data_IF_251945226066
#
_entry.id   IF_251945226066
#
_cell.length_a   1.000
_cell.length_b   1.000
_cell.length_c   1.000
_cell.angle_alpha   90.00
_cell.angle_beta   90.00
_cell.angle_gamma   90.00
#
_symmetry.space_group_name_H-M   'P 1'
#
loop_
_entity.id
_entity.type
_entity.pdbx_description
1 polymer ?
#
# COMPACT_ATOMS: atom_id res chain seq x y z
N UNK A 1 -12.13 -1.50 -14.24
CA UNK A 1 -11.25 -2.05 -13.43
C UNK A 1 -12.00 -2.51 -12.43
N UNK A 2 -12.50 -3.14 -11.46
CA UNK A 2 -12.40 -3.31 -9.95
C UNK A 2 -11.49 -4.48 -9.24
N UNK A 3 -11.20 -3.53 -7.87
CA UNK A 3 -10.51 -4.36 -7.08
C UNK A 3 -11.33 -5.29 -6.40
N UNK A 4 -10.79 -6.47 -6.10
CA UNK A 4 -10.52 -7.40 -5.69
C UNK A 4 -9.70 -7.75 -4.75
N UNK A 5 -10.33 -8.90 -3.70
CA UNK A 5 -9.18 -9.45 -3.03
C UNK A 5 -8.45 -8.51 -1.62
N UNK A 6 -9.88 -8.46 -0.38
CA UNK A 6 -9.88 -7.25 0.50
C UNK A 6 -9.16 -7.87 1.42
N UNK A 7 -8.38 -9.18 1.55
CA UNK A 7 -8.28 -10.18 2.95
C UNK A 7 -6.85 -9.20 3.08
N UNK A 8 -6.52 -8.49 3.36
CA UNK A 8 -6.05 -7.49 4.03
C UNK A 8 -6.46 -5.68 4.39
N UNK A 9 -7.87 -5.95 3.84
CA UNK A 9 -8.80 -4.42 4.18
C UNK A 9 -9.12 -4.19 5.77
N UNK A 10 -9.02 -2.54 6.43
CA UNK A 10 -9.68 -3.01 7.67
C UNK A 10 -9.94 -1.90 7.63
N UNK A 11 -11.31 -1.66 8.07
CA UNK A 11 -12.21 -0.48 8.60
C UNK A 11 -11.47 0.54 9.72
N UNK A 12 -10.91 1.79 9.27
CA UNK A 12 -10.67 2.78 10.51
C UNK A 12 -11.80 3.64 10.73
N UNK A 13 -11.78 3.81 11.81
CA UNK A 13 -12.21 4.93 12.13
C UNK A 13 -11.74 5.96 11.73
N UNK A 14 -12.47 7.16 11.47
CA UNK A 14 -11.55 8.62 11.00
C UNK A 14 -10.19 9.00 12.44
N UNK A 15 -9.43 9.46 11.79
CA UNK A 15 -8.39 9.62 12.43
C UNK A 15 -7.31 8.18 13.26
N UNK A 16 -7.82 7.38 12.98
CA UNK A 16 -7.37 5.64 13.65
C UNK A 16 -6.17 5.38 12.73
N UNK A 17 -5.04 4.53 13.29
CA UNK A 17 -4.32 4.24 12.62
C UNK A 17 -3.75 2.82 12.95
N UNK A 18 -3.50 1.84 12.02
CA UNK A 18 -3.20 0.35 12.24
C UNK A 18 -1.75 0.36 12.29
N UNK A 19 -1.16 -0.83 12.88
CA UNK A 19 0.28 -1.16 12.85
C UNK A 19 0.12 -2.67 11.96
N UNK A 20 -0.41 -2.89 10.98
CA UNK A 20 -0.07 -4.52 10.78
C UNK A 20 0.40 -4.42 9.78
N UNK A 21 1.91 -5.12 9.39
CA UNK A 21 3.27 -5.32 8.73
C UNK A 21 2.40 -6.12 7.85
N UNK A 22 1.33 -6.16 6.87
CA UNK A 22 1.09 -7.01 5.96
C UNK A 22 0.83 -6.95 4.59
N UNK A 23 1.24 -7.81 3.53
CA UNK A 23 1.30 -7.27 2.09
C UNK A 23 2.66 -7.03 0.97
N UNK A 24 2.33 -7.24 0.20
CA UNK A 24 3.91 -7.72 -1.10
C UNK A 24 4.52 -6.30 -0.87
N UNK A 25 5.49 -6.68 -0.40
CA UNK A 25 6.89 -5.43 0.06
C UNK A 25 7.03 -4.72 -1.11
N UNK A 26 6.82 -4.77 -2.32
CA UNK A 26 7.30 -4.08 -3.65
C UNK A 26 6.29 -3.06 -3.75
N UNK A 27 4.95 -3.21 -3.07
CA UNK A 27 4.13 -2.24 -3.18
C UNK A 27 3.89 -1.65 -1.81
N UNK A 28 4.30 -1.80 -0.49
CA UNK A 28 4.09 -1.28 0.62
C UNK A 28 4.80 -0.33 0.85
N UNK A 29 3.99 0.91 1.43
CA UNK A 29 4.55 2.30 1.91
C UNK A 29 5.55 1.83 2.60
N UNK A 30 6.37 3.09 2.51
CA UNK A 30 7.95 2.92 3.95
C UNK A 30 7.36 2.93 4.69
N UNK A 31 6.49 3.94 5.33
CA UNK A 31 5.72 3.41 6.62
C UNK A 31 5.44 2.42 7.52
N UNK A 32 4.74 1.61 6.73
CA UNK A 32 4.48 -0.03 6.70
C UNK A 32 5.71 -0.78 6.96
N UNK A 33 6.39 -0.76 5.88
CA UNK A 33 8.18 -1.35 6.31
C UNK A 33 8.82 -1.21 7.10
N UNK A 34 8.33 0.58 7.67
CA UNK A 34 9.37 0.08 8.90
C UNK A 34 8.24 0.47 10.04
N UNK A 35 7.50 -0.61 10.16
CA UNK A 35 6.35 -0.78 11.12
C UNK A 35 5.70 0.63 11.65
N UNK A 36 5.67 1.49 11.22
CA UNK A 36 4.83 2.73 11.49
C UNK A 36 3.55 2.47 11.54
N UNK A 37 2.94 3.64 12.22
CA UNK A 37 1.66 3.76 12.25
C UNK A 37 1.25 4.46 11.05
N UNK A 38 -0.18 3.49 10.30
CA UNK A 38 -0.44 4.01 8.89
C UNK A 38 -1.48 4.04 8.43
N UNK A 39 -2.46 4.95 8.07
CA UNK A 39 -3.94 5.32 7.77
C UNK A 39 -3.87 5.35 6.08
N UNK A 40 -5.56 5.30 6.03
CA UNK A 40 -5.85 4.98 4.28
C UNK A 40 -4.53 5.52 3.30
N UNK A 41 -4.20 6.73 3.47
CA UNK A 41 -2.82 6.83 2.88
C UNK A 41 -1.80 6.12 2.45
N UNK A 42 -1.38 4.89 3.09
CA UNK A 42 -0.54 4.15 2.71
C UNK A 42 -1.36 3.15 1.15
N UNK A 43 -2.70 3.07 1.13
CA UNK A 43 -3.27 2.94 -0.30
C UNK A 43 -2.95 3.60 -1.52
N UNK A 44 -2.59 4.96 -1.15
CA UNK A 44 -2.03 5.91 -2.08
C UNK A 44 -0.76 5.57 -2.68
N UNK A 45 -0.03 5.08 -1.67
CA UNK A 45 1.36 4.97 -2.47
C UNK A 45 1.59 3.30 -3.43
N UNK A 46 0.81 2.72 -2.73
CA UNK A 46 0.37 1.11 -3.55
C UNK A 46 -0.13 1.80 -4.97
N UNK A 47 -0.91 2.48 -5.06
CA UNK A 47 -1.60 3.03 -6.28
C UNK A 47 -0.53 3.27 -7.31
N UNK A 48 0.36 4.71 -6.73
CA UNK A 48 1.70 5.69 -7.51
C UNK A 48 2.19 4.24 -8.37
N UNK A 49 2.60 3.07 -7.28
CA UNK A 49 3.67 2.16 -7.81
C UNK A 49 3.00 1.29 -8.76
N UNK A 50 1.76 1.03 -9.02
CA UNK A 50 0.77 0.32 -9.89
C UNK A 50 0.77 1.17 -11.23
N UNK A 51 0.80 2.84 -10.83
CA UNK A 51 0.27 3.44 -12.08
C UNK A 51 2.25 3.95 -12.68
N UNK A 52 3.01 3.50 -12.12
CA UNK A 52 4.59 4.03 -12.55
C UNK A 52 4.79 2.68 -13.13
N UNK A 53 4.28 0.89 -12.74
CA UNK A 53 4.34 -0.25 -13.49
C UNK A 53 3.65 -0.31 -15.08
N UNK A 54 2.38 0.83 -14.82
CA UNK A 54 1.51 0.36 -16.29
C UNK A 54 2.37 1.50 -17.07
N UNK A 55 2.89 2.49 -16.44
CA UNK A 55 3.12 3.60 -17.64
C UNK A 55 4.59 2.91 -18.09
N UNK A 56 5.01 2.75 -17.42
CA UNK A 56 6.88 2.38 -17.90
C UNK A 56 7.19 0.71 -17.93
N UNK A 57 6.13 -0.31 -17.67
CA UNK A 57 6.16 -1.57 -17.36
C UNK A 57 7.78 -2.27 -16.43
N UNK A 58 8.03 -1.02 -15.40
CA UNK A 58 9.32 -1.54 -14.59
C UNK A 58 8.47 -0.94 -13.66
N UNK A 59 8.93 -1.96 -12.68
CA UNK A 59 8.50 -1.28 -11.23
C UNK A 59 9.62 0.25 -10.62
N UNK A 60 8.86 0.65 -10.01
CA UNK A 60 9.70 2.58 -9.35
C UNK A 60 11.13 1.70 -8.43
N UNK A 61 10.44 0.57 -7.62
CA UNK A 61 11.29 0.25 -6.50
C UNK A 61 11.96 -1.13 -7.15
N UNK A 62 13.13 -1.52 -7.08
CA UNK A 62 13.72 -2.92 -7.15
C UNK A 62 14.45 -3.16 -5.67
N UNK A 63 14.09 -4.72 -5.19
CA UNK A 63 14.59 -4.95 -4.22
C UNK A 63 16.10 -5.38 -4.58
#
# INVERSE_FOLDING_TARGET
LKVANFGFAKILPPEDLTQTMIGSPLYMASEILKGQKYSNLSDLWSVGVILYQLATFKLPYVA
#
